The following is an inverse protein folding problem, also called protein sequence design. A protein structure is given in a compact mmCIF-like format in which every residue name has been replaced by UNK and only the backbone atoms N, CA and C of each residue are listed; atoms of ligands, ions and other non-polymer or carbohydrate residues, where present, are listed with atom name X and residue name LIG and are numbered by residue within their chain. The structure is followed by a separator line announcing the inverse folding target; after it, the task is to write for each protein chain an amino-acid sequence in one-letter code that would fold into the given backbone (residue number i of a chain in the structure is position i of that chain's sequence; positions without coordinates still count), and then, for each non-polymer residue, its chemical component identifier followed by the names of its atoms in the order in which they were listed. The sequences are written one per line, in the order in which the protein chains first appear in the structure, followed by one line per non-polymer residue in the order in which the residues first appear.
data_IF_214319870855
#
_entry.id   IF_214319870855
#
_cell.length_a   1.000
_cell.length_b   1.000
_cell.length_c   1.000
_cell.angle_alpha   90.00
_cell.angle_beta   90.00
_cell.angle_gamma   90.00
#
_symmetry.space_group_name_H-M   'P 1'
#
loop_
_entity.id
_entity.type
_entity.pdbx_description
1 polymer ?
#
# COMPACT_ATOMS: atom_id res chain seq x y z
N UNK A 1 -17.14 31.73 4.69
CA UNK A 1 -16.13 30.95 5.50
C UNK A 1 -15.47 29.53 5.91
N UNK A 2 -16.45 29.02 6.80
CA UNK A 2 -16.50 28.09 7.58
C UNK A 2 -16.66 26.54 6.45
N UNK A 3 -17.66 26.69 5.30
CA UNK A 3 -17.77 25.71 4.56
C UNK A 3 -16.53 24.89 3.48
N UNK A 4 -15.31 26.13 3.14
CA UNK A 4 -14.38 25.80 2.87
C UNK A 4 -13.21 25.49 3.19
N UNK A 5 -12.94 25.53 4.80
CA UNK A 5 -11.92 24.75 5.46
C UNK A 5 -12.35 23.60 5.73
N UNK A 6 -14.34 23.07 5.75
CA UNK A 6 -14.35 21.61 6.18
C UNK A 6 -14.29 21.25 4.66
N UNK A 7 -13.93 21.62 3.62
CA UNK A 7 -13.77 20.86 2.50
C UNK A 7 -12.26 20.64 2.08
N UNK A 8 -11.48 21.58 2.60
CA UNK A 8 -10.03 21.83 2.67
C UNK A 8 -9.62 20.22 4.02
N UNK A 9 -10.11 19.97 4.97
CA UNK A 9 -9.84 19.31 5.76
C UNK A 9 -10.14 17.79 5.44
N UNK A 10 -11.67 17.84 4.25
CA UNK A 10 -11.93 16.56 3.44
C UNK A 10 -10.99 15.79 2.51
N UNK A 11 -10.36 17.33 1.71
CA UNK A 11 -9.49 16.71 0.74
C UNK A 11 -8.24 16.16 1.41
N UNK A 12 -7.88 16.55 2.05
CA UNK A 12 -6.62 16.84 2.71
C UNK A 12 -6.53 14.90 3.58
N UNK A 13 -7.55 14.99 4.36
CA UNK A 13 -7.76 13.82 4.92
C UNK A 13 -8.09 12.17 3.69
N UNK A 14 -8.22 12.69 2.41
CA UNK A 14 -8.95 11.61 1.28
C UNK A 14 -7.47 11.44 0.81
N UNK A 15 -6.90 11.93 0.60
CA UNK A 15 -5.23 12.35 -0.33
C UNK A 15 -3.93 11.88 0.88
N UNK A 16 -4.06 12.20 2.05
CA UNK A 16 -3.78 11.77 2.97
C UNK A 16 -2.54 10.18 2.68
N UNK A 17 -3.93 9.30 2.63
CA UNK A 17 -3.26 7.52 2.38
C UNK A 17 -2.72 7.39 1.07
N UNK A 18 -3.16 8.34 -0.02
CA UNK A 18 -2.23 7.99 -1.46
C UNK A 18 -0.78 8.93 -1.25
N UNK A 19 -0.76 9.98 -0.88
CA UNK A 19 0.70 10.68 -0.65
C UNK A 19 1.69 9.69 0.58
N UNK A 20 0.76 8.98 1.77
CA UNK A 20 2.01 7.95 2.18
C UNK A 20 2.49 6.94 1.42
N UNK A 21 1.46 6.42 0.73
CA UNK A 21 1.84 5.49 -0.01
C UNK A 21 3.09 6.16 -1.56
N UNK A 22 2.50 6.99 -1.63
CA UNK A 22 3.97 7.74 -2.81
C UNK A 22 5.16 7.63 -2.38
N UNK A 23 5.42 8.12 -0.56
CA UNK A 23 6.59 7.77 -0.10
C UNK A 23 7.08 6.72 -0.29
N UNK A 24 6.10 5.78 0.61
CA UNK A 24 6.33 4.00 0.06
C UNK A 24 7.42 3.95 -1.10
N UNK A 25 6.42 4.37 -2.02
CA UNK A 25 6.69 3.62 -3.41
C UNK A 25 8.20 4.32 -3.57
N UNK A 26 8.45 5.60 -3.46
CA UNK A 26 9.97 6.26 -3.80
C UNK A 26 10.82 5.62 -2.81
N UNK A 27 10.66 5.66 -1.71
CA UNK A 27 11.85 4.71 -0.40
C UNK A 27 12.16 3.67 -1.11
N UNK A 28 11.00 2.77 -2.00
CA UNK A 28 11.12 0.97 -2.16
C UNK A 28 11.99 1.46 -3.31
N UNK A 29 11.87 2.57 -4.43
CA UNK A 29 12.54 2.49 -6.13
C UNK A 29 14.34 2.56 -5.60
N UNK A 30 14.18 3.42 -3.95
CA UNK A 30 15.72 3.61 -2.76
C UNK A 30 16.35 2.52 -2.92
N UNK A 31 15.77 1.40 -2.67
CA UNK A 31 15.92 0.19 -1.94
C UNK A 31 16.29 0.37 -0.60
N UNK A 32 15.43 1.60 -0.03
CA UNK A 32 15.10 1.38 1.33
C UNK A 32 14.20 1.14 1.67
N UNK A 33 13.78 0.00 2.09
CA UNK A 33 13.13 -1.22 2.20
C UNK A 33 12.44 -0.84 3.42
N UNK A 34 12.74 -0.13 4.50
CA UNK A 34 12.65 -0.27 5.92
C UNK A 34 11.78 1.20 6.07
N UNK A 35 12.46 2.73 5.20
CA UNK A 35 11.80 3.56 5.60
C UNK A 35 10.44 3.58 4.63
N UNK A 36 10.44 2.46 3.57
CA UNK A 36 9.36 2.17 2.57
C UNK A 36 8.04 1.66 3.28
N UNK A 37 8.44 0.55 4.28
CA UNK A 37 7.48 0.44 5.28
C UNK A 37 6.47 0.97 6.21
N UNK A 38 7.86 1.96 6.76
CA UNK A 38 7.27 3.16 7.44
C UNK A 38 6.17 4.08 6.89
N UNK A 39 6.27 4.58 5.80
CA UNK A 39 5.11 5.23 4.81
C UNK A 39 3.72 3.86 4.38
N UNK A 40 4.14 2.91 4.18
CA UNK A 40 3.58 1.93 3.83
C UNK A 40 2.41 1.84 5.11
N UNK A 41 3.06 1.18 5.93
CA UNK A 41 2.19 1.16 7.41
C UNK A 41 1.03 2.52 7.58
N UNK A 42 1.97 3.62 7.42
CA UNK A 42 1.49 5.25 7.84
C UNK A 42 -0.40 5.33 6.40
N UNK A 43 -0.24 4.90 5.53
CA UNK A 43 -0.88 4.45 4.46
C UNK A 43 -2.06 4.06 5.00
N UNK A 44 -1.42 2.94 5.58
CA UNK A 44 -2.81 2.12 6.11
C UNK A 44 -3.45 2.68 7.59
N UNK A 45 -2.87 3.35 8.33
CA UNK A 45 -3.55 4.28 8.79
C UNK A 45 -4.00 5.48 9.06
N UNK A 46 -3.94 6.11 7.74
CA UNK A 46 -4.28 6.94 7.21
C UNK A 46 -5.79 6.72 6.26
N UNK A 47 -6.14 5.38 6.34
CA UNK A 47 -6.91 5.04 5.21
C UNK A 47 -8.61 5.27 5.67
N UNK A 48 -9.43 6.02 5.27
CA UNK A 48 -10.66 6.13 5.60
C UNK A 48 -11.81 6.05 4.63
N UNK A 49 -11.35 4.82 4.08
CA UNK A 49 -12.92 3.79 3.64
C UNK A 49 -13.08 4.40 2.19
N UNK A 50 -12.52 5.19 1.11
CA UNK A 50 -12.89 5.06 0.00
C UNK A 50 -11.79 4.87 -1.27
N UNK A 51 -10.88 4.52 -1.03
CA UNK A 51 -10.15 4.64 -2.45
C UNK A 51 -9.11 3.27 -2.20
N UNK A 52 -9.88 2.02 -2.24
CA UNK A 52 -9.63 0.67 -2.30
C UNK A 52 -8.48 -0.07 -3.39
N UNK A 53 -8.26 1.15 -4.03
CA UNK A 53 -6.89 1.49 -5.32
C UNK A 53 -5.61 1.16 -4.76
N UNK A 54 -5.59 2.81 -3.61
CA UNK A 54 -4.01 2.15 -2.76
C UNK A 54 -4.38 1.62 -1.95
N UNK A 55 -5.06 0.86 -1.24
CA UNK A 55 -5.07 -0.26 -0.26
C UNK A 55 -4.48 -1.10 -0.65
N UNK A 56 -4.88 -2.11 -2.13
CA UNK A 56 -4.39 -2.84 -3.03
C UNK A 56 -2.93 -2.78 -3.29
N UNK A 57 -2.69 -1.27 -3.45
CA UNK A 57 -0.66 -1.28 -4.21
C UNK A 57 -0.23 -1.28 -2.68
N UNK A 58 -0.64 -0.67 -1.75
CA UNK A 58 0.13 -0.75 -0.40
C UNK A 58 0.36 -2.14 -0.36
N UNK A 59 -0.83 -3.03 0.02
CA UNK A 59 -1.04 -4.45 0.56
C UNK A 59 0.59 -5.17 -0.39
N UNK A 60 0.41 -4.96 -1.49
CA UNK A 60 1.33 -5.53 -2.64
C UNK A 60 2.67 -5.55 -2.68
N UNK A 61 2.98 -3.49 -2.36
CA UNK A 61 4.65 -3.75 -2.28
C UNK A 61 5.07 -3.95 -1.02
N UNK A 62 4.03 -3.90 0.25
CA UNK A 62 4.65 -4.52 1.75
C UNK A 62 5.00 -5.68 1.10
N UNK A 63 3.85 -6.90 0.79
CA UNK A 63 4.47 -8.09 0.29
C UNK A 63 5.94 -8.15 -0.67
N UNK A 64 5.85 -7.97 -1.73
CA UNK A 64 7.08 -7.76 -2.11
C UNK A 64 8.31 -7.04 -1.26
N UNK A 65 8.64 -6.12 -0.62
CA UNK A 65 9.40 -5.77 0.42
C UNK A 65 9.50 -6.99 1.65
N UNK A 66 8.49 -8.12 1.62
CA UNK A 66 8.91 -8.92 2.92
C UNK A 66 9.29 -10.22 2.05
N UNK A 67 8.59 -10.57 0.51
CA UNK A 67 9.66 -11.41 -0.06
C UNK A 67 11.16 -10.94 -0.34
N UNK A 68 11.55 -9.81 -0.47
CA UNK A 68 12.72 -9.33 -0.82
C UNK A 68 14.39 -9.37 0.60
N UNK A 69 12.90 -8.74 1.91
CA UNK A 69 13.64 -9.11 3.02
C UNK A 69 13.45 -10.86 3.90
N UNK A 70 13.66 -11.79 2.72
CA UNK A 70 12.98 -12.91 3.10
C UNK A 70 12.39 -13.64 4.42
N UNK A 71 11.40 -12.81 4.62
CA UNK A 71 9.97 -12.67 5.42
C UNK A 71 8.59 -13.08 4.82
N UNK A 72 8.92 -14.74 4.21
CA UNK A 72 7.65 -15.18 3.28
C UNK A 72 6.47 -15.51 3.87
N UNK A 73 6.27 -15.42 5.32
CA UNK A 73 5.43 -15.93 5.99
C UNK A 73 4.24 -14.45 5.66
N UNK A 74 4.72 -12.95 6.03
CA UNK A 74 4.32 -11.82 6.18
C UNK A 74 4.28 -11.22 4.76
N UNK A 75 5.21 -11.40 3.67
CA UNK A 75 4.67 -11.46 2.50
C UNK A 75 3.36 -12.17 1.78
N UNK A 76 3.23 -13.30 2.33
CA UNK A 76 1.98 -14.25 1.64
C UNK A 76 0.85 -13.98 2.55
N UNK A 77 0.82 -12.85 4.09
CA UNK A 77 -0.35 -12.34 4.60
C UNK A 77 -0.66 -11.16 3.79
N UNK A 78 0.05 -10.42 3.61
CA UNK A 78 0.16 -8.94 2.78
C UNK A 78 -0.73 -9.23 1.40
N UNK A 79 -0.02 -10.64 0.57
CA UNK A 79 -0.75 -10.67 -0.51
C UNK A 79 -2.17 -10.92 -0.29
N UNK A 80 -2.44 -11.78 0.36
CA UNK A 80 -3.84 -11.93 0.59
C UNK A 80 -4.57 -11.20 1.32
N UNK A 81 -4.13 -9.94 1.83
CA UNK A 81 -4.97 -8.79 2.13
C UNK A 81 -5.08 -8.14 1.34
N UNK A 82 -3.91 -7.89 -0.02
CA UNK A 82 -4.59 -7.73 -1.46
C UNK A 82 -5.32 -8.24 -2.04
N UNK A 83 -5.59 -9.38 -2.30
CA UNK A 83 -6.41 -10.11 -2.78
C UNK A 83 -7.96 -10.06 -1.91
N UNK A 84 -8.11 -9.94 -1.06
CA UNK A 84 -9.12 -9.82 -0.47
C UNK A 84 -10.11 -8.57 -0.67
N UNK A 85 -9.51 -7.81 -0.98
CA UNK A 85 -10.32 -6.31 -1.80
C UNK A 85 -10.78 -6.25 -2.85
N UNK A 86 -10.81 -7.36 -3.48
CA UNK A 86 -11.73 -7.75 -4.57
C UNK A 86 -11.86 -6.93 -5.54
N UNK A 87 -10.92 -5.39 -6.06
CA UNK A 87 -11.18 -4.97 -6.64
C UNK A 87 -10.36 -5.05 -8.46
N UNK A 88 -10.98 -4.46 -9.42
CA UNK A 88 -10.16 -4.76 -10.38
C UNK A 88 -8.78 -4.12 -10.79
N UNK A 89 -7.84 -3.98 -10.34
CA UNK A 89 -6.65 -3.43 -10.33
C UNK A 89 -5.61 -4.33 -10.80
N UNK A 90 -4.43 -3.76 -11.83
CA UNK A 90 -3.44 -5.21 -11.47
C UNK A 90 -2.44 -5.18 -10.14
N UNK A 91 -2.67 -4.97 -9.29
CA UNK A 91 -2.15 -5.25 -8.15
C UNK A 91 -2.66 -6.30 -7.34
N UNK A 92 -4.03 -6.72 -7.67
CA UNK A 92 -4.57 -8.42 -7.40
C UNK A 92 -4.09 -8.99 -8.57
N UNK A 93 -4.01 -9.32 -9.64
CA UNK A 93 -3.14 -9.95 -10.26
C UNK A 93 -1.61 -10.38 -9.72
N UNK A 94 -1.24 -9.26 -9.83
CA UNK A 94 0.69 -9.69 -9.35
C UNK A 94 0.59 -10.43 -7.88
N UNK A 95 -0.61 -9.76 -6.50
CA UNK A 95 -0.57 -10.53 -5.49
C UNK A 95 -0.77 -12.43 -5.51
N UNK A 96 -1.95 -12.41 -6.34
CA UNK A 96 -1.89 -13.51 -7.06
C UNK A 96 -0.57 -14.70 -7.40
N UNK A 97 0.20 -14.06 -8.86
CA UNK A 97 1.46 -14.42 -8.87
C UNK A 97 2.17 -14.61 -7.23
N UNK A 98 2.70 -13.58 -7.31
CA UNK A 98 3.44 -12.96 -6.06
C UNK A 98 3.24 -14.42 -4.47
N UNK A 99 1.95 -14.94 -4.45
CA UNK A 99 1.59 -15.62 -3.43
C UNK A 99 1.96 -17.09 -3.20
N UNK A 100 1.81 -17.57 -4.66
CA UNK A 100 2.58 -18.47 -5.37
C UNK A 100 4.35 -18.62 -5.65
N UNK A 101 4.48 -17.70 -6.38
CA UNK A 101 5.99 -17.24 -6.68
C UNK A 101 7.12 -16.22 -5.43
N UNK A 102 7.99 -16.08 -4.72
CA UNK A 102 8.03 -15.11 -4.07
C UNK A 102 8.64 -13.87 -4.95
N UNK A 103 8.52 -12.59 -4.80
CA UNK A 103 8.60 -11.49 -5.55
C UNK A 103 10.47 -11.61 -5.43
N UNK A 104 11.43 -11.02 -6.53
CA UNK A 104 12.77 -11.38 -6.55
C UNK A 104 13.48 -10.28 -6.68
N UNK A 105 12.58 -9.01 -6.85
CA UNK A 105 13.47 -7.77 -7.56
C UNK A 105 13.19 -7.38 -8.91
#
# INVERSE_FOLDING_TARGET
MISYLNKDLFIKKRYRPYISFLWGELYFQKNDHNSSLVYLNQSLKEYDSDMDVVLANVFLLQGKIYDLKNMRYEARQAYKQCIKLKNSTSAIVFAKQYLNEPYKG
#
